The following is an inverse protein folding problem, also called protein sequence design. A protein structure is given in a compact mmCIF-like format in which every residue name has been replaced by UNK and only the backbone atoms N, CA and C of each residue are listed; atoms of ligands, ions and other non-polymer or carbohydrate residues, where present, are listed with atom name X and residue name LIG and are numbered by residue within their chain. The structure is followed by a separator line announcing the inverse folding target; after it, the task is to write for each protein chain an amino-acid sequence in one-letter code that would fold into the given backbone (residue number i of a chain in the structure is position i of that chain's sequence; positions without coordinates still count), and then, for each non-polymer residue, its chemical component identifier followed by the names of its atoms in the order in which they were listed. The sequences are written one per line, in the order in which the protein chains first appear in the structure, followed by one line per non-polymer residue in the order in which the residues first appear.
data_IF_372336286583
#
_entry.id   IF_372336286583
#
_cell.length_a   1.000
_cell.length_b   1.000
_cell.length_c   1.000
_cell.angle_alpha   90.00
_cell.angle_beta   90.00
_cell.angle_gamma   90.00
#
_symmetry.space_group_name_H-M   'P 1'
#
loop_
_entity.id
_entity.type
_entity.pdbx_description
1 polymer ?
#
# COMPACT_ATOMS: atom_id res chain seq x y z
N UNK A 1 11.81 5.78 1.94
CA UNK A 1 11.32 6.96 0.48
C UNK A 1 9.98 5.61 -0.16
N UNK A 2 8.98 6.17 0.02
CA UNK A 2 7.70 5.36 -0.64
C UNK A 2 8.12 4.94 -2.43
N UNK A 3 8.01 4.16 -2.70
CA UNK A 3 8.17 3.15 -3.95
C UNK A 3 6.82 3.50 -4.84
N UNK A 4 6.32 3.97 -6.05
CA UNK A 4 5.18 3.70 -6.49
C UNK A 4 5.36 2.50 -7.47
N UNK A 5 4.20 1.55 -7.03
CA UNK A 5 3.93 0.22 -7.88
C UNK A 5 2.75 0.42 -9.23
N UNK A 6 2.69 -1.02 -9.86
CA UNK A 6 1.58 -0.83 -10.48
C UNK A 6 0.82 -2.74 -10.44
N UNK A 7 0.10 -2.71 -11.51
CA UNK A 7 -0.45 -4.01 -11.35
C UNK A 7 0.65 -4.84 -11.69
N UNK A 8 1.26 -4.35 -12.71
CA UNK A 8 2.08 -5.39 -13.44
C UNK A 8 3.02 -5.88 -12.24
N UNK A 9 3.63 -5.13 -11.21
CA UNK A 9 4.62 -5.83 -10.60
C UNK A 9 4.25 -6.14 -9.01
N UNK A 10 2.81 -6.25 -9.43
CA UNK A 10 2.54 -6.04 -7.50
C UNK A 10 2.66 -7.15 -6.86
N UNK A 11 2.02 -8.34 -7.53
CA UNK A 11 2.47 -9.55 -6.94
C UNK A 11 4.10 -9.91 -6.62
N UNK A 12 4.74 -9.46 -7.80
CA UNK A 12 6.21 -9.47 -7.24
C UNK A 12 6.78 -8.39 -5.91
N UNK A 13 6.04 -7.38 -5.82
CA UNK A 13 6.72 -6.71 -4.77
C UNK A 13 6.30 -6.71 -3.59
N UNK A 14 5.24 -7.70 -3.44
CA UNK A 14 4.62 -7.99 -2.01
C UNK A 14 4.96 -9.17 -1.59
N UNK A 15 5.51 -10.04 -2.58
CA UNK A 15 6.20 -11.17 -2.16
C UNK A 15 7.94 -11.08 -1.91
N UNK A 16 7.65 -10.27 -0.32
CA UNK A 16 9.12 -10.25 0.22
C UNK A 16 8.90 -11.15 1.20
N UNK A 17 10.37 -10.95 2.31
CA UNK A 17 10.49 -11.58 3.79
C UNK A 17 10.24 -10.20 4.35
N UNK A 18 10.63 -9.20 3.83
CA UNK A 18 10.26 -7.60 4.63
C UNK A 18 9.18 -7.29 4.40
N UNK A 19 8.06 -6.94 5.55
CA UNK A 19 6.97 -6.54 5.68
C UNK A 19 6.51 -5.68 4.45
N UNK A 20 5.94 -5.67 3.66
CA UNK A 20 5.31 -4.32 2.68
C UNK A 20 4.12 -3.64 2.93
N UNK A 21 4.22 -2.51 3.44
CA UNK A 21 3.14 -1.63 3.38
C UNK A 21 2.53 -1.16 2.30
N UNK A 22 1.17 -1.43 1.72
CA UNK A 22 0.73 -0.69 -0.03
C UNK A 22 0.23 0.07 0.81
N UNK A 23 -0.03 1.39 0.26
CA UNK A 23 -1.02 2.30 0.47
C UNK A 23 -1.79 3.07 -0.92
N UNK A 24 -3.00 2.08 -0.85
CA UNK A 24 -4.05 2.69 -2.04
C UNK A 24 -4.04 3.80 -2.34
N UNK A 25 -4.38 4.78 -3.08
CA UNK A 25 -4.19 6.30 -3.35
C UNK A 25 -5.01 6.49 -5.05
N UNK A 26 -5.35 7.25 -4.70
CA UNK A 26 -6.12 8.47 -6.17
C UNK A 26 -5.85 9.79 -6.09
N UNK A 27 -5.83 10.57 -7.51
CA UNK A 27 -4.95 11.76 -7.38
C UNK A 27 -5.75 12.60 -6.56
N UNK A 28 -7.38 12.63 -6.50
CA UNK A 28 -8.84 13.38 -6.19
C UNK A 28 -8.49 12.85 -4.77
N UNK A 29 -8.33 12.18 -4.18
CA UNK A 29 -8.61 11.52 -2.76
C UNK A 29 -7.68 12.83 -1.84
N UNK A 30 -7.88 13.69 -1.16
CA UNK A 30 -7.77 14.88 -0.42
C UNK A 30 -6.90 14.06 0.86
N UNK A 31 -7.35 13.11 1.78
CA UNK A 31 -6.69 12.21 2.74
C UNK A 31 -5.55 11.75 2.30
N UNK A 32 -5.84 11.26 0.87
CA UNK A 32 -4.88 9.94 0.75
C UNK A 32 -3.48 11.01 0.29
N UNK A 33 -3.82 12.72 -0.01
CA UNK A 33 -2.45 13.33 -0.31
C UNK A 33 -2.08 13.80 1.29
N UNK A 34 -2.60 13.75 2.18
CA UNK A 34 -2.46 14.30 3.75
C UNK A 34 -1.41 13.40 4.09
N UNK A 35 -1.73 11.93 3.42
CA UNK A 35 -0.99 10.96 4.21
C UNK A 35 0.71 10.69 3.63
N UNK A 36 0.82 11.36 2.80
CA UNK A 36 1.69 11.24 1.98
C UNK A 36 3.34 11.98 2.60
N UNK A 37 3.19 13.19 3.22
CA UNK A 37 4.35 12.92 4.38
C UNK A 37 4.32 12.40 5.43
N UNK A 38 3.35 11.83 5.92
CA UNK A 38 3.51 10.69 6.89
C UNK A 38 4.24 9.40 6.87
N UNK A 39 3.28 8.97 5.35
CA UNK A 39 4.30 7.98 5.43
C UNK A 39 5.86 7.67 4.65
N UNK A 40 6.44 9.40 4.32
CA UNK A 40 7.33 9.29 4.12
C UNK A 40 8.29 9.01 5.35
N UNK A 41 7.71 10.02 6.46
CA UNK A 41 8.34 9.98 7.58
C UNK A 41 8.51 8.91 8.20
N UNK A 42 7.10 7.60 8.16
CA UNK A 42 7.51 5.85 8.87
C UNK A 42 8.68 5.31 7.97
N UNK A 43 8.91 6.15 6.38
CA UNK A 43 9.66 4.82 5.49
C UNK A 43 11.23 5.04 6.16
N UNK A 44 10.94 6.39 6.59
CA UNK A 44 12.36 6.70 6.83
C UNK A 44 12.77 5.92 8.33
N UNK A 45 12.11 6.25 9.33
CA UNK A 45 11.58 5.66 10.65
C UNK A 45 12.07 3.95 10.51
N UNK A 46 11.69 3.44 9.74
CA UNK A 46 11.53 1.93 9.85
C UNK A 46 12.12 1.25 8.54
N UNK A 47 12.86 2.00 8.18
CA UNK A 47 13.89 1.97 6.86
C UNK A 47 14.36 0.46 7.04
N UNK A 48 14.84 -0.78 6.55
CA UNK A 48 14.93 -1.75 6.61
C UNK A 48 14.28 -2.72 7.26
N UNK A 49 12.94 -2.48 8.00
CA UNK A 49 12.20 -3.26 8.89
C UNK A 49 11.18 -3.29 7.86
N UNK A 50 10.57 -2.32 7.26
CA UNK A 50 9.26 -2.25 6.52
C UNK A 50 9.38 -1.31 5.10
N UNK A 51 8.78 -2.33 4.00
CA UNK A 51 8.89 -1.43 3.26
C UNK A 51 7.82 -0.61 2.50
N UNK A 52 7.40 1.01 2.11
CA UNK A 52 6.48 1.20 2.47
C UNK A 52 6.17 1.41 0.89
N UNK A 53 5.33 1.20 -0.16
CA UNK A 53 4.77 1.49 -1.21
C UNK A 53 3.20 1.88 -1.96
N UNK A 54 3.32 2.61 -3.09
CA UNK A 54 2.37 2.73 -3.24
C UNK A 54 1.29 3.15 -4.35
N UNK A 55 -0.01 2.75 -4.45
CA UNK A 55 -0.30 2.13 -5.83
C UNK A 55 -1.28 3.02 -6.76
N UNK A 56 -1.66 3.54 -7.54
CA UNK A 56 -2.57 4.58 -7.80
C UNK A 56 -4.12 3.60 -8.38
N UNK A 57 -5.08 3.49 -7.85
CA UNK A 57 -5.97 3.05 -8.27
C UNK A 57 -6.63 3.47 -9.65
N UNK A 58 -6.54 4.68 -9.99
CA UNK A 58 -6.85 5.19 -11.09
C UNK A 58 -6.10 4.36 -12.47
N UNK A 59 -5.34 4.19 -12.07
CA UNK A 59 -4.27 3.58 -13.14
C UNK A 59 -3.95 2.15 -13.20
N UNK A 60 -4.42 1.51 -11.90
CA UNK A 60 -4.01 -0.17 -11.82
C UNK A 60 -5.63 -0.54 -11.12
N UNK A 61 -6.38 -0.59 -11.75
CA UNK A 61 -7.77 -1.06 -11.09
C UNK A 61 -7.73 -2.72 -10.70
N UNK A 62 -6.52 -3.33 -10.81
CA UNK A 62 -6.66 -4.88 -10.64
C UNK A 62 -6.53 -5.11 -9.49
N UNK A 63 -5.40 -4.48 -8.20
CA UNK A 63 -4.82 -4.85 -7.28
C UNK A 63 -5.96 -4.55 -5.91
N UNK A 64 -6.36 -3.48 -6.50
CA UNK A 64 -7.51 -2.99 -5.13
C UNK A 64 -8.92 -3.71 -5.48
N UNK A 65 -8.88 -4.20 -7.17
CA UNK A 65 -10.12 -5.14 -6.87
C UNK A 65 -9.57 -6.40 -6.47
N UNK A 66 -8.69 -7.14 -6.54
CA UNK A 66 -8.12 -8.40 -6.15
C UNK A 66 -8.26 -8.54 -4.46
N UNK A 67 -8.05 -6.97 -3.43
CA UNK A 67 -8.31 -7.50 -1.95
C UNK A 67 -9.32 -6.57 -1.99
N UNK A 68 -10.43 -6.19 -2.47
CA UNK A 68 -11.52 -5.92 -2.31
C UNK A 68 -11.28 -4.16 -1.36
N UNK A 69 -10.41 -3.45 -2.08
CA UNK A 69 -10.02 -1.72 -1.86
C UNK A 69 -11.59 -1.48 -1.70
N UNK A 70 -12.20 -0.81 -0.82
CA UNK A 70 -13.53 -0.05 -1.32
C UNK A 70 -13.61 1.07 -1.15
N UNK A 71 -12.42 2.08 0.05
CA UNK A 71 -12.28 3.09 0.57
C UNK A 71 -11.16 3.27 0.06
N UNK A 72 -10.53 4.44 0.27
CA UNK A 72 -9.12 5.22 0.26
C UNK A 72 -9.16 6.23 1.09
N UNK A 73 -8.02 6.55 1.84
CA UNK A 73 -6.73 5.65 1.50
C UNK A 73 -6.96 4.36 2.41
N UNK A 74 -5.90 3.86 1.95
CA UNK A 74 -6.29 2.27 2.32
C UNK A 74 -4.86 1.60 2.45
N UNK A 75 -4.40 1.48 3.70
CA UNK A 75 -3.48 0.59 4.09
C UNK A 75 -3.59 -1.13 4.22
N UNK A 76 -2.59 -1.68 3.48
CA UNK A 76 -2.51 -3.15 3.88
C UNK A 76 -1.26 -3.82 3.87
N UNK A 77 -0.79 -4.02 5.23
CA UNK A 77 0.57 -5.30 4.84
C UNK A 77 0.34 -6.13 4.97
N UNK A 78 1.75 -6.49 3.80
CA UNK A 78 2.20 -7.82 3.46
C UNK A 78 3.25 -8.35 3.84
N UNK A 79 3.35 -9.96 3.57
CA UNK A 79 4.51 -10.55 4.02
C UNK A 79 4.98 -11.53 3.10
N UNK A 80 5.51 -11.85 2.67
CA UNK A 80 5.37 -13.33 1.63
C UNK A 80 4.35 -13.93 1.20
N UNK A 81 3.62 -12.31 0.16
CA UNK A 81 2.45 -12.74 -0.49
C UNK A 81 1.30 -12.29 0.53
N UNK A 82 1.09 -12.82 1.76
CA UNK A 82 0.04 -13.33 2.63
C UNK A 82 -0.19 -11.76 3.24
N UNK A 83 -1.59 -11.63 3.36
CA UNK A 83 -2.35 -10.56 3.92
C UNK A 83 -1.92 -10.68 5.80
N UNK A 84 -1.42 -9.23 6.03
CA UNK A 84 -1.30 -9.19 7.50
C UNK A 84 -2.39 -8.56 8.14
N UNK A 85 -2.59 -7.38 7.01
CA UNK A 85 -3.63 -6.85 8.08
C UNK A 85 -5.08 -6.98 6.87
N UNK A 86 -6.21 -6.54 7.16
CA UNK A 86 -7.34 -6.73 6.64
C UNK A 86 -7.70 -5.08 6.46
N UNK A 87 -7.97 -4.49 5.44
CA UNK A 87 -8.51 -3.24 4.66
C UNK A 87 -9.68 -2.94 5.79
N UNK A 88 -10.60 -3.96 5.92
CA UNK A 88 -11.51 -3.36 7.02
C UNK A 88 -11.77 -4.09 8.11
N UNK A 89 -11.67 -3.56 9.21
CA UNK A 89 -11.55 -4.34 10.75
C UNK A 89 -12.43 -4.74 10.44
N UNK A 90 -12.29 -6.00 11.58
CA UNK A 90 -13.57 -6.42 11.91
C UNK A 90 -14.40 -5.89 12.91
N UNK A 91 -14.96 -5.79 13.20
CA UNK A 91 -15.29 -5.27 14.39
C UNK A 91 -15.85 -5.84 14.31
#
# INVERSE_FOLDING_TARGET
MVTEITDSNFAEIINDETPVLVDFWASWCGPCMQLVPILEEISKEFAGKVKIVKINIEENPESPTKYQVRGIPNLILFKNCLLYTSPSPRD
#
